data_IF_875256608833
#
_entry.id   IF_875256608833
#
_cell.length_a   1.000
_cell.length_b   1.000
_cell.length_c   1.000
_cell.angle_alpha   90.00
_cell.angle_beta   90.00
_cell.angle_gamma   90.00
#
_symmetry.space_group_name_H-M   'P 1'
#
loop_
_entity.id
_entity.type
_entity.pdbx_description
1 polymer ?
#
# COMPACT_ATOMS: atom_id res chain seq x y z
N UNK A 1 19.19 20.75 -12.70
CA UNK A 1 17.70 20.46 -12.67
C UNK A 1 17.27 19.07 -13.03
N UNK A 2 16.81 18.22 -12.42
CA UNK A 2 16.21 17.14 -12.57
C UNK A 2 15.29 16.54 -13.91
N UNK A 3 15.51 15.80 -14.53
CA UNK A 3 14.62 15.19 -15.37
C UNK A 3 13.29 14.52 -15.27
N UNK A 4 12.00 15.28 -15.48
CA UNK A 4 10.67 14.53 -14.82
C UNK A 4 10.02 14.08 -15.89
N UNK A 5 9.65 12.97 -15.96
CA UNK A 5 8.70 12.66 -16.26
C UNK A 5 6.99 12.86 -16.18
N UNK A 6 5.92 12.53 -17.19
CA UNK A 6 4.47 13.10 -16.57
C UNK A 6 4.18 12.02 -15.55
N UNK A 7 4.47 11.19 -15.46
CA UNK A 7 4.28 9.71 -14.34
C UNK A 7 5.24 10.01 -13.27
N UNK A 8 5.88 11.65 -12.66
CA UNK A 8 6.44 11.59 -12.12
C UNK A 8 5.95 12.20 -10.90
N UNK A 9 5.89 11.87 -9.35
CA UNK A 9 5.92 13.17 -8.84
C UNK A 9 6.79 14.22 -8.65
N UNK A 10 6.44 15.27 -8.15
CA UNK A 10 6.36 16.66 -8.30
C UNK A 10 7.06 17.09 -6.96
N UNK A 11 6.52 16.60 -5.79
CA UNK A 11 6.81 16.77 -3.92
C UNK A 11 7.63 16.04 -3.34
N UNK A 12 8.51 16.17 -3.15
CA UNK A 12 9.86 15.12 -2.60
C UNK A 12 8.89 14.07 -1.92
N UNK A 13 9.31 12.74 -2.14
CA UNK A 13 9.29 11.72 -1.30
C UNK A 13 9.30 11.23 -0.02
N UNK A 14 10.20 12.25 0.63
CA UNK A 14 10.25 12.11 1.83
C UNK A 14 9.56 13.32 2.91
N UNK A 15 9.34 14.04 2.60
CA UNK A 15 8.84 15.60 3.38
C UNK A 15 8.03 16.02 2.91
N UNK A 16 6.96 15.26 1.60
CA UNK A 16 5.86 15.71 1.05
C UNK A 16 5.86 17.27 0.78
N UNK A 17 6.50 17.90 1.33
CA UNK A 17 6.40 19.76 1.22
C UNK A 17 7.22 20.30 0.07
N UNK A 18 8.22 20.11 0.36
CA UNK A 18 9.14 20.74 -0.99
C UNK A 18 9.41 19.87 -2.80
N UNK A 19 9.58 20.85 -3.58
CA UNK A 19 9.26 20.30 -4.74
C UNK A 19 10.40 19.27 -5.12
N UNK A 20 10.34 18.62 -5.84
CA UNK A 20 11.77 17.54 -6.70
C UNK A 20 12.59 18.34 -7.04
N UNK A 21 13.95 18.55 -6.41
CA UNK A 21 15.06 18.79 -7.48
C UNK A 21 16.26 17.98 -7.53
N UNK A 22 16.01 16.78 -6.75
CA UNK A 22 17.08 15.33 -7.16
C UNK A 22 16.25 14.59 -7.01
N UNK A 23 17.23 13.33 -7.67
CA UNK A 23 16.86 12.33 -8.01
C UNK A 23 18.30 11.32 -7.54
N UNK A 24 17.56 10.11 -6.02
CA UNK A 24 18.69 9.16 -5.75
C UNK A 24 18.54 7.68 -6.38
N UNK A 25 19.51 7.41 -6.75
CA UNK A 25 19.12 6.02 -7.58
C UNK A 25 19.28 5.09 -6.23
N UNK A 26 18.46 4.12 -6.34
CA UNK A 26 18.64 2.67 -5.46
C UNK A 26 18.71 1.55 -5.70
N UNK A 27 18.84 0.42 -5.47
CA UNK A 27 18.59 -0.81 -5.75
C UNK A 27 17.05 -1.22 -6.56
N UNK A 28 16.50 -0.52 -5.68
CA UNK A 28 15.13 -0.54 -5.84
C UNK A 28 14.23 -0.10 -6.85
N UNK A 29 14.79 0.90 -7.36
CA UNK A 29 13.93 2.00 -8.34
C UNK A 29 14.90 3.51 -8.26
N UNK A 30 14.16 4.59 -8.42
CA UNK A 30 14.77 5.84 -8.23
C UNK A 30 13.70 6.29 -7.22
N UNK A 31 14.76 7.20 -6.06
CA UNK A 31 13.84 8.41 -5.22
C UNK A 31 13.85 9.50 -5.59
N UNK A 32 12.40 10.13 -5.69
CA UNK A 32 12.25 11.89 -6.28
C UNK A 32 12.45 13.18 -5.28
N UNK A 33 13.40 13.60 -4.72
CA UNK A 33 13.52 14.22 -3.46
C UNK A 33 14.08 15.73 -3.59
N UNK A 34 14.10 16.32 -2.62
CA UNK A 34 14.37 17.88 -2.40
C UNK A 34 15.78 17.60 -2.00
N UNK A 35 16.05 18.60 -2.08
CA UNK A 35 18.11 19.07 -1.70
C UNK A 35 18.19 18.51 -0.42
N UNK A 36 17.78 19.26 0.56
CA UNK A 36 17.67 18.89 2.13
C UNK A 36 17.64 16.97 2.56
N UNK A 37 16.91 16.36 1.49
CA UNK A 37 16.25 15.51 1.98
C UNK A 37 17.24 13.98 1.26
N UNK A 38 18.28 14.85 0.34
CA UNK A 38 19.10 13.87 -0.60
C UNK A 38 20.23 13.98 0.39
N UNK A 39 20.35 15.03 0.91
CA UNK A 39 21.58 15.20 1.76
C UNK A 39 21.78 14.66 2.70
N UNK A 40 20.66 14.77 3.65
CA UNK A 40 20.11 13.68 4.84
C UNK A 40 20.09 12.41 4.57
N UNK A 41 20.43 12.00 3.69
CA UNK A 41 20.03 10.64 3.35
C UNK A 41 18.31 10.09 3.86
N UNK A 42 17.37 10.90 3.51
CA UNK A 42 15.79 10.34 4.31
C UNK A 42 15.47 9.46 3.57
N UNK A 43 14.66 8.45 4.47
CA UNK A 43 13.89 7.55 3.66
C UNK A 43 12.35 8.09 3.05
N UNK A 44 11.92 7.80 2.20
CA UNK A 44 10.66 8.34 1.49
C UNK A 44 9.68 7.51 2.23
N UNK A 45 8.74 8.39 2.61
CA UNK A 45 7.65 8.24 3.68
C UNK A 45 6.27 7.44 3.25
N UNK A 46 6.48 6.85 2.09
CA UNK A 46 5.98 5.38 1.29
C UNK A 46 6.28 3.88 2.33
N UNK A 47 8.05 4.26 2.58
CA UNK A 47 8.88 3.22 2.93
C UNK A 47 8.77 2.93 4.77
N UNK A 48 8.37 4.39 5.22
CA UNK A 48 8.31 4.33 6.84
C UNK A 48 6.49 3.91 7.44
N UNK A 49 5.94 4.53 6.05
CA UNK A 49 4.55 4.44 6.25
C UNK A 49 3.60 3.60 5.15
N UNK A 50 3.85 2.57 4.95
CA UNK A 50 3.27 1.63 3.93
C UNK A 50 1.45 1.75 3.51
N UNK A 51 1.12 1.88 2.19
CA UNK A 51 -0.58 2.03 2.51
C UNK A 51 -1.40 1.58 2.88
N UNK A 52 -0.80 0.27 3.66
CA UNK A 52 -2.09 -0.50 4.38
C UNK A 52 -1.62 -0.23 5.97
N UNK A 53 -0.98 0.34 6.27
CA UNK A 53 -0.71 1.30 7.38
C UNK A 53 0.30 0.45 8.64
N UNK A 54 1.07 -0.73 8.06
CA UNK A 54 1.57 -1.88 8.91
C UNK A 54 3.14 -1.33 8.51
N UNK A 55 3.66 -0.69 9.42
CA UNK A 55 5.08 -0.41 9.64
C UNK A 55 5.76 -1.70 9.20
N UNK A 56 6.59 -1.45 8.45
CA UNK A 56 7.70 -2.90 7.41
C UNK A 56 6.60 -3.62 6.94
N UNK A 57 5.84 -3.55 6.73
CA UNK A 57 4.93 -4.47 5.68
C UNK A 57 4.68 -3.48 4.26
N UNK A 58 5.61 -3.21 3.52
CA UNK A 58 4.94 -3.07 1.74
C UNK A 58 4.70 -4.07 1.21
N UNK A 59 3.89 -3.69 0.39
CA UNK A 59 3.13 -4.61 -1.11
C UNK A 59 4.23 -5.79 -1.25
N UNK A 60 5.32 -5.23 -0.92
CA UNK A 60 6.84 -6.11 -1.61
C UNK A 60 7.27 -7.13 0.04
N UNK A 61 7.09 -6.60 1.24
CA UNK A 61 7.41 -7.31 1.71
C UNK A 61 5.99 -8.74 2.06
N UNK A 62 5.01 -8.17 1.86
CA UNK A 62 3.50 -9.21 2.05
C UNK A 62 3.86 -10.32 0.86
N UNK A 63 4.37 -9.51 -0.44
CA UNK A 63 4.52 -10.43 -1.88
C UNK A 63 5.72 -11.64 -1.35
N UNK A 64 6.64 -11.47 -0.22
CA UNK A 64 7.88 -12.30 0.06
C UNK A 64 8.22 -12.35 1.38
N UNK A 65 7.07 -12.97 2.14
CA UNK A 65 7.29 -13.11 3.22
C UNK A 65 6.77 -14.67 3.74
N UNK A 66 6.44 -15.04 2.67
CA UNK A 66 6.14 -16.73 2.78
C UNK A 66 5.11 -17.14 3.43
N UNK A 67 4.30 -16.31 4.05
CA UNK A 67 3.32 -16.22 5.24
C UNK A 67 1.58 -15.99 4.38
N UNK A 68 1.82 -15.13 3.49
CA UNK A 68 0.96 -15.13 2.75
C UNK A 68 0.79 -15.84 1.61
N UNK A 69 0.59 -17.18 1.76
CA UNK A 69 0.50 -18.16 0.30
C UNK A 69 -0.17 -17.20 -1.17
N UNK A 70 0.23 -17.72 -2.04
CA UNK A 70 -0.33 -17.45 -3.19
C UNK A 70 -1.70 -18.45 -3.56
N UNK A 71 -2.61 -17.35 -3.74
CA UNK A 71 -3.85 -18.56 -4.06
C UNK A 71 -4.88 -17.61 -3.02
N UNK A 72 -6.63 -18.42 -3.28
CA UNK A 72 -7.73 -17.71 -2.42
C UNK A 72 -7.48 -18.05 -0.90
N UNK A 73 -8.20 -17.58 0.03
CA UNK A 73 -7.83 -17.57 1.36
C UNK A 73 -8.04 -18.61 1.71
N UNK A 74 -7.42 -19.09 2.49
CA UNK A 74 -7.74 -20.68 3.10
C UNK A 74 -9.11 -20.21 4.09
N UNK A 75 -10.19 -20.92 4.15
CA UNK A 75 -11.20 -21.06 4.78
C UNK A 75 -11.00 -21.42 6.08
N UNK A 76 -11.73 -20.93 7.48
CA UNK A 76 -11.21 -21.51 8.65
C UNK A 76 -11.90 -22.51 9.04
N UNK A 77 -10.87 -23.74 9.75
CA UNK A 77 -11.04 -24.95 9.25
C UNK A 77 -12.24 -25.26 10.47
N UNK A 78 -13.40 -24.29 10.88
CA UNK A 78 -14.66 -24.72 10.92
C UNK A 78 -15.25 -23.21 10.50
N UNK A 79 -16.36 -23.37 9.66
CA UNK A 79 -17.04 -22.74 8.64
C UNK A 79 -18.43 -22.14 9.31
N UNK A 80 -18.26 -22.99 10.15
CA UNK A 80 -20.09 -22.95 10.45
C UNK A 80 -20.90 -23.76 9.92
N UNK A 81 -22.22 -23.83 10.07
CA UNK A 81 -23.41 -24.33 9.76
C UNK A 81 -23.71 -23.61 8.24
N UNK A 82 -24.22 -24.85 7.11
CA UNK A 82 -24.22 -24.26 5.62
C UNK A 82 -25.41 -23.33 6.24
N UNK A 83 -25.01 -21.89 4.68
CA UNK A 83 -26.65 -20.81 4.32
C UNK A 83 -27.39 -22.02 4.42
N UNK A 84 -28.80 -21.51 4.43
CA UNK A 84 -30.19 -22.39 4.40
C UNK A 84 -29.91 -22.34 2.91
N UNK A 85 -30.87 -23.07 2.04
CA UNK A 85 -31.25 -23.12 0.56
C UNK A 85 -32.35 -23.47 0.37
N UNK A 86 -33.17 -22.14 -0.26
CA UNK A 86 -32.74 -20.83 -0.72
C UNK A 86 -32.83 -20.03 0.06
N UNK A 87 -31.52 -18.86 -0.59
CA UNK A 87 -31.18 -17.85 0.31
C UNK A 87 -31.95 -16.87 0.66
N UNK A 88 -32.58 -16.39 1.95
CA UNK A 88 -33.36 -15.70 2.73
C UNK A 88 -33.60 -14.69 1.57
N UNK A 89 -35.29 -14.49 1.49
CA UNK A 89 -35.63 -13.27 0.66
C UNK A 89 -35.37 -11.84 1.25
N UNK A 90 -34.84 -11.22 0.27
CA UNK A 90 -34.14 -9.58 0.04
C UNK A 90 -35.29 -9.06 1.37
N UNK A 91 -34.54 -8.56 2.12
CA UNK A 91 -35.28 -7.73 2.53
C UNK A 91 -36.04 -6.27 2.17
N UNK A 92 -37.36 -5.74 2.33
CA UNK A 92 -38.27 -4.88 1.63
C UNK A 92 -37.40 -3.40 1.59
N UNK A 93 -37.16 -2.59 0.67
CA UNK A 93 -37.01 -1.76 0.68
C UNK A 93 -37.28 -1.04 2.10
N UNK A 94 -36.37 -0.39 2.69
CA UNK A 94 -36.07 0.49 4.05
C UNK A 94 -35.83 -0.29 5.34
N UNK A 95 -35.82 -1.73 5.38
CA UNK A 95 -35.88 -2.51 6.35
C UNK A 95 -34.13 -2.37 6.76
N UNK A 96 -33.65 -2.06 7.75
CA UNK A 96 -32.46 -2.32 8.35
C UNK A 96 -32.03 -3.98 8.60
N UNK A 97 -30.60 -3.94 8.39
CA UNK A 97 -29.86 -5.33 8.37
C UNK A 97 -30.41 -5.13 10.27
N UNK A 98 -30.69 -6.62 9.73
CA UNK A 98 -30.91 -7.07 11.91
C UNK A 98 -29.27 -8.06 12.09
#
# INVERSE_FOLDING_TARGET
>A
MIALSATDVRVCEACWNAPVTAARHTPAGRDLLCEECTEGDYPRRVDLFPPFGVYGLTTRKVRNDGRHGSGPPKSPPDPGPPLPDPPPAPSPPGTPPV
#
